data_IF_829878899279
#
_entry.id   IF_829878899279
#
_cell.length_a   1.000
_cell.length_b   1.000
_cell.length_c   1.000
_cell.angle_alpha   90.00
_cell.angle_beta   90.00
_cell.angle_gamma   90.00
#
_symmetry.space_group_name_H-M   'P 1'
#
loop_
_entity.id
_entity.type
_entity.pdbx_description
1 polymer ?
#
# COMPACT_ATOMS: atom_id res chain seq x y z
N UNK A 1 -0.91 -19.66 -33.18
CA UNK A 1 -0.63 -19.04 -31.80
C UNK A 1 0.29 -17.72 -31.56
N UNK A 2 -0.85 -16.98 -30.59
CA UNK A 2 0.18 -15.81 -30.21
C UNK A 2 1.27 -15.78 -29.06
N UNK A 3 2.29 -15.44 -29.82
CA UNK A 3 3.89 -15.14 -28.70
C UNK A 3 3.51 -14.07 -27.98
N UNK A 4 2.48 -13.56 -27.99
CA UNK A 4 2.07 -12.18 -26.51
C UNK A 4 2.04 -12.80 -25.40
N UNK A 5 2.07 -12.33 -24.42
CA UNK A 5 1.47 -12.62 -22.82
C UNK A 5 0.94 -11.68 -22.45
N UNK A 6 0.52 -11.67 -22.12
CA UNK A 6 -0.61 -11.02 -20.84
C UNK A 6 -0.36 -11.15 -19.75
N UNK A 7 0.52 -9.77 -18.61
CA UNK A 7 0.67 -9.82 -17.10
C UNK A 7 -0.60 -9.17 -16.47
N UNK A 8 -1.42 -9.78 -15.87
CA UNK A 8 -2.72 -9.20 -14.39
C UNK A 8 -2.09 -8.67 -13.52
N UNK A 9 -1.87 -7.40 -13.55
CA UNK A 9 -1.28 -6.54 -12.27
C UNK A 9 -0.01 -6.04 -12.48
N UNK A 10 0.06 -4.72 -12.02
CA UNK A 10 1.78 -4.34 -12.52
C UNK A 10 2.83 -3.62 -11.30
N UNK A 11 2.15 -4.84 -9.71
CA UNK A 11 2.89 -5.03 -8.60
C UNK A 11 4.54 -5.75 -9.05
N UNK A 12 5.60 -5.41 -8.08
CA UNK A 12 7.05 -5.87 -8.28
C UNK A 12 6.69 -7.19 -8.81
N UNK A 13 6.29 -8.21 -9.00
CA UNK A 13 5.85 -9.51 -9.19
C UNK A 13 6.32 -10.03 -10.73
N UNK A 14 4.51 -8.95 -11.11
CA UNK A 14 4.23 -8.63 -12.43
C UNK A 14 5.23 -8.22 -13.19
N UNK A 15 5.73 -6.59 -12.97
CA UNK A 15 7.00 -6.30 -13.57
C UNK A 15 8.17 -6.91 -13.94
N UNK A 16 8.70 -7.65 -13.07
CA UNK A 16 9.50 -8.88 -12.75
C UNK A 16 8.96 -9.61 -14.20
N UNK A 17 7.98 -10.04 -14.05
CA UNK A 17 7.56 -11.86 -15.14
C UNK A 17 7.64 -10.78 -15.69
N UNK A 18 6.80 -9.54 -16.66
CA UNK A 18 6.94 -8.99 -17.67
C UNK A 18 8.43 -8.40 -18.77
N UNK A 19 9.37 -8.38 -17.84
CA UNK A 19 10.85 -7.42 -18.04
C UNK A 19 11.20 -9.20 -18.72
N UNK A 20 10.94 -9.87 -17.55
CA UNK A 20 12.23 -11.50 -18.13
C UNK A 20 11.38 -11.98 -19.50
N UNK A 21 10.09 -11.90 -19.53
CA UNK A 21 9.46 -12.57 -21.08
C UNK A 21 9.75 -11.40 -22.13
N UNK A 22 9.99 -10.31 -21.94
CA UNK A 22 9.93 -9.64 -23.18
C UNK A 22 11.88 -9.86 -23.69
N UNK A 23 12.43 -9.74 -22.48
CA UNK A 23 13.75 -10.00 -22.80
C UNK A 23 13.82 -11.20 -23.53
N UNK A 24 13.11 -11.92 -23.25
CA UNK A 24 13.29 -13.50 -23.76
C UNK A 24 12.69 -13.29 -25.65
N UNK A 25 12.18 -12.16 -25.73
CA UNK A 25 11.81 -11.72 -27.16
C UNK A 25 10.18 -12.05 -27.36
N UNK A 26 9.20 -12.13 -25.85
CA UNK A 26 7.80 -12.59 -26.21
C UNK A 26 7.29 -10.45 -26.25
N UNK A 27 6.34 -10.60 -27.13
CA UNK A 27 5.50 -8.97 -26.85
C UNK A 27 4.64 -9.42 -25.77
N UNK A 28 4.52 -8.40 -24.56
CA UNK A 28 3.98 -8.32 -23.33
C UNK A 28 3.07 -7.15 -23.21
N UNK A 29 1.84 -7.43 -22.47
CA UNK A 29 1.04 -6.69 -22.32
C UNK A 29 1.11 -6.64 -21.03
N UNK A 30 1.21 -5.38 -19.81
CA UNK A 30 0.89 -5.91 -18.68
C UNK A 30 -0.69 -4.71 -18.27
N UNK A 31 -1.53 -5.16 -17.82
CA UNK A 31 -2.54 -4.84 -17.38
C UNK A 31 -2.92 -4.45 -15.81
N UNK A 32 -2.76 -3.31 -15.17
CA UNK A 32 -2.83 -2.36 -13.89
C UNK A 32 -4.16 -1.86 -13.70
N UNK A 33 -4.89 -2.07 -12.73
CA UNK A 33 -6.37 -1.31 -12.33
C UNK A 33 -5.72 0.46 -11.54
N UNK A 34 -4.95 0.45 -11.25
CA UNK A 34 -3.77 1.18 -10.19
C UNK A 34 -3.82 2.24 -11.75
N UNK A 35 -3.73 3.57 -11.40
CA UNK A 35 -3.07 4.58 -12.59
C UNK A 35 -1.27 4.03 -12.58
N UNK A 36 -0.69 3.91 -11.82
CA UNK A 36 0.71 3.99 -12.03
C UNK A 36 1.16 2.24 -11.37
N UNK A 37 2.17 1.72 -11.87
CA UNK A 37 2.98 0.52 -11.26
C UNK A 37 3.39 0.29 -10.29
N UNK A 38 3.95 -0.80 -9.54
CA UNK A 38 4.16 -0.34 -8.38
C UNK A 38 3.65 -1.34 -7.58
N UNK A 39 2.17 -1.43 -7.20
CA UNK A 39 1.50 -2.29 -6.59
C UNK A 39 1.62 -1.86 -5.10
N UNK A 40 1.15 -2.54 -4.22
CA UNK A 40 1.66 -2.86 -2.64
C UNK A 40 3.48 -2.01 -2.21
N UNK A 41 3.95 -2.72 -2.85
CA UNK A 41 5.45 -2.49 -2.75
C UNK A 41 5.35 -0.89 -3.02
N UNK A 42 5.26 -0.49 -3.65
CA UNK A 42 5.23 1.39 -3.71
C UNK A 42 4.88 2.08 -3.07
N UNK A 43 3.77 1.90 -1.75
CA UNK A 43 3.08 2.16 -0.71
C UNK A 43 4.42 2.16 0.62
N UNK A 44 5.09 0.78 0.81
CA UNK A 44 6.20 0.52 1.59
C UNK A 44 6.93 2.16 2.35
N UNK A 45 7.61 1.77 3.06
CA UNK A 45 8.74 2.46 3.55
C UNK A 45 10.05 1.74 3.21
N UNK A 46 10.37 0.99 3.41
CA UNK A 46 11.25 -0.35 3.35
C UNK A 46 10.80 -1.71 3.31
N UNK A 47 11.47 -2.04 2.27
CA UNK A 47 11.10 -3.46 1.63
C UNK A 47 12.43 -4.66 1.53
N UNK A 48 11.91 -5.58 2.36
CA UNK A 48 12.87 -6.95 2.39
C UNK A 48 13.34 -6.99 1.27
N UNK A 49 14.09 -7.85 1.05
CA UNK A 49 15.10 -8.57 2.07
C UNK A 49 16.46 -7.50 2.59
N UNK A 50 17.01 -6.76 1.90
CA UNK A 50 17.73 -5.38 2.00
C UNK A 50 17.04 -4.31 2.88
N UNK A 51 16.10 -4.00 3.43
CA UNK A 51 15.77 -2.81 3.90
C UNK A 51 15.41 -1.66 2.54
N UNK A 52 15.52 -1.85 1.71
CA UNK A 52 15.87 -0.36 0.89
C UNK A 52 14.68 0.11 0.59
N UNK A 53 14.50 1.69 0.03
CA UNK A 53 13.15 2.12 -0.14
C UNK A 53 12.72 1.05 -1.54
N UNK A 54 11.30 1.60 -1.59
CA UNK A 54 10.48 1.22 -3.24
C UNK A 54 11.19 1.64 -4.66
N UNK A 55 10.97 3.21 -4.20
CA UNK A 55 11.93 3.61 -5.48
C UNK A 55 13.17 3.07 -6.14
N UNK A 56 14.31 2.30 -5.19
CA UNK A 56 15.29 1.99 -5.31
C UNK A 56 14.64 1.01 -6.69
N UNK A 57 14.37 -0.14 -5.73
CA UNK A 57 13.89 -1.46 -6.82
C UNK A 57 13.22 -1.20 -8.45
N UNK A 58 11.97 -0.15 -7.91
CA UNK A 58 11.08 0.04 -8.98
C UNK A 58 11.86 0.89 -9.97
N UNK A 59 12.63 1.87 -9.70
CA UNK A 59 12.84 2.98 -10.96
C UNK A 59 13.72 2.48 -11.66
N UNK A 60 14.66 0.86 -11.57
CA UNK A 60 15.46 -0.09 -12.13
C UNK A 60 14.25 -0.35 -12.86
N UNK A 61 13.35 -1.52 -12.42
CA UNK A 61 12.36 -1.74 -13.43
C UNK A 61 11.79 -0.92 -14.44
N UNK A 62 11.28 0.19 -14.08
CA UNK A 62 10.64 1.53 -14.74
C UNK A 62 11.33 1.46 -16.16
N UNK A 63 12.78 1.58 -15.87
CA UNK A 63 13.82 1.80 -16.84
C UNK A 63 14.23 0.67 -17.83
N UNK A 64 13.69 -0.33 -17.36
CA UNK A 64 13.66 -1.37 -18.08
C UNK A 64 12.61 -1.70 -18.94
N UNK A 65 11.76 -1.57 -18.50
CA UNK A 65 10.42 -1.54 -18.75
C UNK A 65 10.30 0.26 -19.91
N UNK A 66 10.61 1.11 -20.10
CA UNK A 66 11.05 2.36 -20.99
C UNK A 66 11.81 1.97 -22.10
N UNK A 67 12.69 1.25 -21.67
CA UNK A 67 13.66 0.87 -22.84
C UNK A 67 13.13 -0.40 -23.44
N UNK A 68 11.68 -1.18 -23.28
CA UNK A 68 11.92 -2.45 -24.06
C UNK A 68 10.59 -2.45 -25.07
N UNK A 69 10.37 -1.93 -26.20
CA UNK A 69 9.51 -1.43 -26.55
C UNK A 69 8.15 -2.66 -26.98
N UNK A 70 8.66 -3.77 -26.46
CA UNK A 70 7.95 -5.28 -26.59
C UNK A 70 7.08 -4.99 -25.21
N UNK A 71 7.40 -4.12 -24.14
CA UNK A 71 6.47 -4.31 -22.95
C UNK A 71 5.21 -2.58 -23.55
N UNK A 72 3.63 -3.40 -23.37
CA UNK A 72 2.94 -2.26 -23.37
C UNK A 72 2.48 -2.00 -21.98
N UNK A 73 1.94 -1.22 -21.48
CA UNK A 73 1.30 -1.16 -19.91
C UNK A 73 0.45 -0.37 -20.08
N UNK A 74 -0.92 -1.09 -19.86
CA UNK A 74 -2.31 -0.51 -19.87
C UNK A 74 -2.86 -0.26 -18.37
N UNK A 75 -2.73 0.95 -17.78
CA UNK A 75 -2.88 1.45 -16.31
C UNK A 75 -4.75 1.98 -16.77
N UNK A 76 -4.85 1.69 -15.38
CA UNK A 76 -6.68 2.31 -15.18
C UNK A 76 -7.26 1.19 -16.33
N UNK A 77 -6.61 0.19 -15.94
CA UNK A 77 -7.07 -0.87 -16.88
C UNK A 77 -7.68 -2.51 -16.35
N UNK A 78 -8.46 -3.28 -16.28
CA UNK A 78 -9.09 -4.39 -15.92
C UNK A 78 -9.58 -5.52 -17.03
N UNK A 79 -9.17 -6.36 -16.71
CA UNK A 79 -9.36 -7.51 -17.52
C UNK A 79 -11.04 -8.16 -17.08
N UNK A 80 -11.90 -8.05 -18.04
CA UNK A 80 -13.37 -8.24 -17.79
C UNK A 80 -13.80 -9.36 -18.33
N UNK A 81 -12.92 -10.10 -19.76
CA UNK A 81 -13.33 -11.01 -19.77
C UNK A 81 -12.12 -12.37 -20.58
N UNK A 82 -12.76 -13.74 -20.57
CA UNK A 82 -11.91 -14.64 -21.22
C UNK A 82 -12.09 -15.24 -21.99
N UNK A 83 -11.54 -15.46 -23.09
CA UNK A 83 -12.42 -16.91 -23.98
C UNK A 83 -10.89 -17.54 -25.03
N UNK A 84 -11.33 -18.84 -25.68
CA UNK A 84 -10.04 -19.37 -25.87
C UNK A 84 -9.32 -20.57 -25.13
N UNK A 85 -8.21 -20.97 -25.20
CA UNK A 85 -7.73 -21.69 -24.77
C UNK A 85 -5.58 -21.86 -24.89
N UNK A 86 -5.31 -22.91 -24.17
CA UNK A 86 -3.96 -22.60 -23.89
C UNK A 86 -3.30 -22.46 -25.61
N UNK A 87 -2.16 -21.07 -25.22
CA UNK A 87 -1.85 -20.59 -27.16
C UNK A 87 -2.40 -19.53 -27.68
N UNK A 88 -3.92 -19.70 -27.24
CA UNK A 88 -4.44 -18.73 -27.91
C UNK A 88 -6.02 -18.45 -27.23
N UNK A 89 -5.61 -17.28 -26.74
CA UNK A 89 -6.19 -16.45 -25.76
C UNK A 89 -7.10 -15.35 -26.08
N UNK A 90 -8.30 -14.76 -25.85
CA UNK A 90 -8.84 -13.65 -26.39
C UNK A 90 -9.30 -12.93 -24.95
N UNK A 91 -8.75 -11.68 -24.70
CA UNK A 91 -8.81 -11.48 -23.48
C UNK A 91 -9.17 -9.82 -23.62
N UNK A 92 -10.65 -9.57 -23.19
CA UNK A 92 -11.29 -8.20 -23.07
C UNK A 92 -10.80 -7.78 -21.96
N UNK A 93 -10.10 -6.29 -22.30
CA UNK A 93 -9.57 -5.50 -21.34
C UNK A 93 -10.30 -3.81 -21.54
N UNK A 94 -11.09 -3.12 -20.27
CA UNK A 94 -11.82 -2.56 -20.28
C UNK A 94 -10.66 -1.15 -19.29
N UNK A 95 -10.21 0.08 -20.30
CA UNK A 95 -9.89 1.15 -20.05
C UNK A 95 -10.68 1.88 -19.48
N UNK A 96 -10.65 2.74 -18.16
CA UNK A 96 -10.93 4.01 -17.31
C UNK A 96 -10.78 5.20 -17.97
N UNK A 97 -11.16 6.59 -18.38
CA UNK A 97 -10.30 7.46 -18.34
C UNK A 97 -9.24 8.01 -17.43
N UNK A 98 -8.37 8.69 -17.99
CA UNK A 98 -7.58 8.87 -17.57
C UNK A 98 -8.17 10.56 -17.44
N UNK A 99 -8.58 11.10 -18.41
CA UNK A 99 -8.45 12.07 -18.98
C UNK A 99 -7.40 13.54 -18.65
N UNK A 100 -6.36 12.89 -19.12
CA UNK A 100 -4.64 13.60 -19.16
C UNK A 100 -4.27 13.32 -20.39
N UNK A 101 -3.48 14.44 -21.25
CA UNK A 101 -2.41 13.73 -22.19
C UNK A 101 -2.00 12.62 -22.21
N UNK A 102 -1.91 12.08 -23.16
CA UNK A 102 -1.10 10.77 -23.15
C UNK A 102 0.81 10.95 -23.13
N UNK A 103 0.91 12.38 -23.47
CA UNK A 103 2.27 12.29 -22.50
C UNK A 103 2.25 13.05 -21.11
N UNK A 104 3.62 13.69 -20.47
CA UNK A 104 3.80 13.75 -19.18
C UNK A 104 3.92 15.36 -19.41
N UNK A 105 2.58 15.97 -18.85
CA UNK A 105 2.18 16.97 -18.97
C UNK A 105 2.36 17.78 -16.89
N UNK A 106 3.65 18.62 -16.62
CA UNK A 106 3.84 19.23 -15.56
C UNK A 106 2.15 19.91 -14.53
N UNK A 107 1.30 19.58 -14.65
CA UNK A 107 -0.01 20.07 -13.67
C UNK A 107 0.40 20.40 -12.24
N UNK A 108 1.73 20.32 -11.80
CA UNK A 108 1.82 20.99 -10.75
C UNK A 108 1.41 22.25 -9.60
N UNK A 109 1.40 23.06 -10.59
CA UNK A 109 0.89 24.91 -10.34
C UNK A 109 -0.76 24.65 -10.36
N UNK A 110 -1.37 24.25 -11.77
CA UNK A 110 -2.94 23.76 -12.01
C UNK A 110 -3.54 22.59 -10.16
N UNK A 111 -3.28 21.68 -10.27
CA UNK A 111 -3.39 20.69 -8.85
C UNK A 111 -2.78 21.53 -7.94
N UNK A 112 -2.24 22.26 -7.52
CA UNK A 112 -2.00 22.73 -6.01
C UNK A 112 -3.32 24.11 -5.87
N UNK A 113 -3.60 24.59 -7.48
CA UNK A 113 -4.62 25.51 -7.16
C UNK A 113 -6.04 25.41 -6.80
N UNK A 114 -6.15 23.62 -7.10
CA UNK A 114 -7.31 23.17 -6.90
C UNK A 114 -7.99 23.14 -5.07
N UNK A 115 -9.20 23.47 -5.23
CA UNK A 115 -9.67 23.53 -3.82
C UNK A 115 -10.10 22.26 -3.65
N UNK A 116 -11.30 21.76 -4.11
CA UNK A 116 -11.84 19.83 -3.86
C UNK A 116 -10.23 18.63 -3.60
N UNK A 117 -11.00 18.31 -2.16
CA UNK A 117 -10.51 17.61 -1.50
C UNK A 117 -10.84 15.74 -1.36
N UNK A 118 -10.55 15.04 -1.42
CA UNK A 118 -10.96 13.43 -1.18
C UNK A 118 -9.35 12.80 -0.23
N UNK A 119 -10.00 11.84 0.30
CA UNK A 119 -8.79 10.98 1.00
C UNK A 119 -8.15 10.17 0.03
N UNK A 120 -6.97 10.43 0.66
CA UNK A 120 -5.80 9.36 -0.50
C UNK A 120 -6.02 8.13 -0.64
N UNK A 121 -6.49 7.56 -1.35
CA UNK A 121 -6.31 6.32 -1.74
C UNK A 121 -4.68 5.67 -1.26
N UNK A 122 -3.79 6.51 -1.91
CA UNK A 122 -2.56 5.60 -1.50
C UNK A 122 -1.47 5.50 -0.55
N UNK A 123 -2.23 6.90 0.24
CA UNK A 123 -2.14 6.54 1.78
C UNK A 123 -3.23 6.42 2.95
N UNK A 124 -4.14 5.50 2.24
CA UNK A 124 -4.66 4.74 3.32
C UNK A 124 -5.72 5.88 3.98
N UNK A 125 -6.15 6.98 3.56
CA UNK A 125 -7.11 8.22 4.21
C UNK A 125 -6.27 8.96 5.21
N UNK A 126 -4.80 8.71 4.90
CA UNK A 126 -4.30 9.24 6.15
C UNK A 126 -3.52 11.09 5.64
N UNK A 127 -3.87 11.11 4.31
CA UNK A 127 -3.33 12.44 3.55
C UNK A 127 -5.20 12.63 2.53
N UNK A 128 -5.06 14.01 2.25
CA UNK A 128 -5.89 13.77 1.27
C UNK A 128 -5.08 14.41 -0.05
N UNK A 129 -6.16 14.36 -1.13
CA UNK A 129 -5.85 14.06 -2.72
C UNK A 129 -6.50 15.33 -3.11
N UNK A 130 -6.16 16.00 -4.42
CA UNK A 130 -6.84 16.98 -5.19
C UNK A 130 -7.13 16.21 -6.68
N UNK A 131 -8.35 16.72 -7.09
CA UNK A 131 -8.92 16.27 -8.14
C UNK A 131 -8.04 15.70 -9.47
N UNK A 132 -7.10 16.50 -9.59
CA UNK A 132 -5.88 16.90 -10.72
C UNK A 132 -4.36 15.83 -9.76
N UNK A 133 -4.20 14.67 -10.13
CA UNK A 133 -3.34 14.40 -8.86
C UNK A 133 -2.18 13.12 -9.50
N UNK A 134 -1.15 13.31 -8.50
CA UNK A 134 -0.20 11.74 -8.92
C UNK A 134 0.04 11.50 -7.94
N UNK A 135 -0.18 9.96 -7.55
CA UNK A 135 0.04 9.16 -5.83
C UNK A 135 1.46 9.87 -5.38
N UNK A 136 2.39 9.97 -6.14
CA UNK A 136 3.94 9.83 -5.83
C UNK A 136 4.84 10.27 -7.21
N UNK A 137 5.62 10.80 -5.98
CA UNK A 137 7.02 11.38 -7.19
C UNK A 137 7.56 10.92 -8.33
N UNK A 138 7.94 9.29 -8.38
CA UNK A 138 8.37 8.29 -8.59
C UNK A 138 7.29 7.29 -9.61
N UNK A 139 6.43 7.79 -9.87
CA UNK A 139 5.24 7.32 -10.48
C UNK A 139 5.39 6.92 -11.93
N UNK A 140 4.94 5.87 -12.62
CA UNK A 140 5.30 4.94 -13.90
C UNK A 140 3.55 4.31 -14.19
N UNK A 141 3.16 5.00 -15.45
CA UNK A 141 3.55 6.47 -15.99
C UNK A 141 3.58 7.53 -14.82
N UNK A 142 4.52 8.53 -15.10
CA UNK A 142 4.93 10.08 -14.50
C UNK A 142 3.28 10.96 -15.36
N UNK A 143 2.13 10.29 -15.28
CA UNK A 143 1.29 11.14 -15.97
C UNK A 143 0.47 11.38 -14.57
N UNK A 144 -0.33 12.27 -14.38
CA UNK A 144 -1.49 12.94 -13.60
C UNK A 144 -2.88 12.41 -14.31
N UNK A 145 -3.55 12.31 -13.14
CA UNK A 145 -4.71 11.62 -13.53
C UNK A 145 -5.91 12.67 -13.03
N UNK A 146 -7.38 13.14 -13.41
CA UNK A 146 -8.20 13.84 -13.35
C UNK A 146 -9.21 12.71 -13.20
N UNK A 147 -9.54 13.37 -11.90
CA UNK A 147 -10.96 13.20 -10.93
C UNK A 147 -12.00 13.80 -10.56
N UNK A 148 -13.12 13.99 -11.64
CA UNK A 148 -13.89 14.88 -11.70
C UNK A 148 -14.95 14.73 -10.52
N UNK A 149 -15.22 13.67 -9.69
CA UNK A 149 -15.92 13.68 -8.46
C UNK A 149 -15.13 14.68 -7.88
N UNK A 150 -13.90 14.70 -7.53
CA UNK A 150 -13.02 15.46 -6.61
C UNK A 150 -13.46 17.36 -6.74
N UNK A 151 -14.10 17.44 -8.18
CA UNK A 151 -13.83 18.81 -8.31
C UNK A 151 -14.80 19.57 -7.85
N UNK A 152 -14.55 20.73 -7.19
CA UNK A 152 -15.50 22.28 -6.72
C UNK A 152 -16.41 22.58 -7.89
N UNK A 153 -16.66 23.61 -8.25
CA UNK A 153 -17.46 24.49 -9.38
C UNK A 153 -16.14 25.61 -10.01
N UNK A 154 -15.79 25.86 -8.69
CA UNK A 154 -15.09 26.55 -9.46
C UNK A 154 -13.96 25.72 -10.00
N UNK A 155 -13.18 24.76 -9.48
CA UNK A 155 -12.10 23.85 -9.97
C UNK A 155 -12.90 23.25 -11.46
N UNK A 156 -13.92 22.65 -11.97
CA UNK A 156 -13.99 22.38 -13.23
C UNK A 156 -14.40 23.65 -13.83
N UNK A 157 -14.47 24.85 -13.88
CA UNK A 157 -13.71 25.92 -14.73
C UNK A 157 -12.22 26.37 -15.06
N UNK A 158 -11.50 26.11 -13.94
CA UNK A 158 -10.53 26.24 -13.70
C UNK A 158 -9.40 24.86 -14.67
N UNK A 159 -10.50 23.69 -15.25
CA UNK A 159 -10.24 22.65 -15.54
C UNK A 159 -10.73 22.75 -17.33
N UNK A 160 -11.55 23.22 -17.20
CA UNK A 160 -12.53 23.11 -18.88
C UNK A 160 -11.35 23.70 -19.87
N UNK A 161 -10.61 24.85 -19.61
CA UNK A 161 -9.94 25.27 -20.35
C UNK A 161 -8.76 24.70 -20.92
N UNK A 162 -8.57 23.68 -20.47
CA UNK A 162 -7.20 23.32 -20.49
C UNK A 162 -6.86 22.32 -21.40
N UNK A 163 -6.14 22.22 -22.42
CA UNK A 163 -6.05 21.30 -24.06
C UNK A 163 -5.92 20.39 -23.48
N UNK A 164 -4.92 20.01 -22.75
CA UNK A 164 -4.22 18.91 -22.24
C UNK A 164 -4.80 18.28 -21.40
N UNK A 165 -5.97 18.32 -20.95
CA UNK A 165 -7.25 17.96 -19.96
C UNK A 165 -8.51 17.38 -21.12
N UNK A 166 -8.96 16.47 -20.59
CA UNK A 166 -10.05 15.55 -21.94
C UNK A 166 -10.97 15.12 -20.81
N UNK A 167 -11.68 16.38 -19.62
CA UNK A 167 -13.28 15.96 -19.57
C UNK A 167 -14.30 14.97 -19.94
N UNK A 168 -14.92 14.85 -21.25
CA UNK A 168 -15.79 14.18 -21.91
C UNK A 168 -15.11 12.72 -22.41
N UNK A 169 -13.45 12.29 -21.85
CA UNK A 169 -12.82 11.52 -22.39
C UNK A 169 -14.21 9.91 -21.27
N UNK A 170 -14.22 8.98 -22.02
CA UNK A 170 -15.04 7.98 -21.66
C UNK A 170 -14.13 6.34 -21.37
N UNK A 171 -14.64 5.62 -20.79
CA UNK A 171 -14.45 4.53 -20.30
C UNK A 171 -14.75 4.02 -21.85
N UNK A 172 -13.44 2.46 -22.42
CA UNK A 172 -13.60 1.73 -23.57
C UNK A 172 -13.09 0.36 -23.23
N UNK A 173 -13.41 -0.12 -24.29
CA UNK A 173 -12.46 -1.81 -23.82
C UNK A 173 -11.82 -2.13 -25.23
N UNK A 174 -10.53 -3.06 -25.21
CA UNK A 174 -9.79 -3.26 -26.12
C UNK A 174 -9.87 -5.24 -25.98
N UNK A 175 -9.42 -5.34 -27.02
CA UNK A 175 -9.37 -7.35 -26.98
C UNK A 175 -7.99 -6.91 -27.94
N UNK A 176 -7.52 -8.25 -26.27
CA UNK A 176 -6.19 -8.74 -26.70
C UNK A 176 -5.72 -10.08 -27.03
N UNK A 177 -5.26 -10.65 -28.06
CA UNK A 177 -5.13 -12.00 -28.13
C UNK A 177 -3.49 -12.32 -27.82
N UNK A 178 -3.98 -13.23 -26.94
CA UNK A 178 -2.28 -13.21 -26.06
C UNK A 178 -2.56 -15.51 -26.39
N UNK A 179 -1.03 -15.66 -25.78
CA UNK A 179 -0.68 -17.44 -25.74
C UNK A 179 -0.40 -17.60 -24.73
N UNK A 180 -0.16 -16.57 -23.74
CA UNK A 180 -0.14 -16.92 -22.13
C UNK A 180 -0.61 -15.75 -21.29
N UNK A 181 -0.86 -16.19 -20.28
CA UNK A 181 -1.50 -15.11 -19.11
C UNK A 181 -0.71 -15.44 -17.48
N UNK A 182 -0.36 -14.44 -17.23
CA UNK A 182 0.57 -14.65 -15.82
C UNK A 182 -0.14 -13.46 -14.66
N UNK A 183 -0.76 -14.22 -13.44
CA UNK A 183 -1.64 -13.74 -12.82
C UNK A 183 -0.87 -13.29 -11.59
N UNK A 184 -0.61 -11.83 -11.63
CA UNK A 184 0.24 -11.02 -10.07
C UNK A 184 -0.66 -9.83 -9.91
N UNK A 185 -2.02 -10.40 -9.33
CA UNK A 185 -2.75 -9.51 -8.52
C UNK A 185 -2.25 -9.14 -7.45
N UNK A 186 -1.50 -9.80 -6.94
CA UNK A 186 -1.08 -9.18 -5.10
C UNK A 186 -1.50 -9.74 -4.72
N UNK A 187 -1.62 -8.98 -3.42
CA UNK A 187 -3.07 -9.18 -1.94
C UNK A 187 -3.36 -8.44 -1.70
N UNK A 188 -4.83 -8.60 -1.21
CA UNK A 188 -5.36 -7.18 -0.43
C UNK A 188 -5.44 -6.87 0.90
N UNK A 189 -4.84 -5.91 2.09
CA UNK A 189 -4.69 -5.92 2.95
C UNK A 189 -6.19 -6.13 3.35
N UNK A 190 -6.32 -6.68 4.95
CA UNK A 190 -7.70 -7.14 5.59
C UNK A 190 -8.05 -5.34 5.99
N UNK A 191 -9.30 -5.61 5.57
CA UNK A 191 -10.34 -4.45 5.86
C UNK A 191 -10.09 -4.05 7.64
N UNK A 192 -9.32 -3.62 8.32
CA UNK A 192 -9.84 -3.00 9.25
C UNK A 192 -10.77 -2.29 10.17
N UNK A 193 -11.31 -2.10 9.30
CA UNK A 193 -12.66 -1.48 10.28
C UNK A 193 -13.80 -2.49 10.81
N UNK A 194 -13.89 -4.09 10.17
CA UNK A 194 -14.56 -5.07 10.72
C UNK A 194 -13.71 -5.64 11.97
N UNK A 195 -12.80 -4.97 11.93
CA UNK A 195 -12.66 -5.04 13.43
C UNK A 195 -12.56 -4.42 14.84
N UNK A 196 -13.87 -4.06 15.05
CA UNK A 196 -14.82 -3.36 15.93
C UNK A 196 -14.08 -3.28 17.27
N UNK A 197 -13.69 -4.57 17.52
CA UNK A 197 -13.12 -4.58 19.14
C UNK A 197 -11.33 -3.71 19.25
N UNK A 198 -10.86 -3.54 18.22
CA UNK A 198 -9.46 -3.24 18.08
C UNK A 198 -9.54 -1.54 17.77
N UNK A 199 -10.96 -1.09 17.98
CA UNK A 199 -10.43 0.51 17.60
C UNK A 199 -10.68 0.71 16.42
N UNK A 200 -10.24 0.14 15.28
CA UNK A 200 -9.76 0.47 13.72
C UNK A 200 -10.91 1.32 12.88
N UNK A 201 -10.73 2.49 12.74
CA UNK A 201 -11.38 3.25 11.80
C UNK A 201 -12.30 4.18 12.58
N UNK A 202 -12.70 4.04 14.67
CA UNK A 202 -13.03 4.43 15.25
C UNK A 202 -12.23 5.32 16.25
N UNK A 203 -11.18 5.17 16.72
CA UNK A 203 -10.06 5.09 17.04
C UNK A 203 -8.94 6.18 16.78
N UNK A 204 -8.55 7.46 16.49
CA UNK A 204 -7.73 8.26 15.49
C UNK A 204 -6.37 7.73 15.73
N UNK A 205 -5.96 7.24 16.60
CA UNK A 205 -4.22 6.96 16.65
C UNK A 205 -4.46 5.32 16.85
N UNK A 206 -5.33 4.91 16.51
CA UNK A 206 -5.17 3.16 16.10
C UNK A 206 -4.86 2.77 14.57
N UNK A 207 -4.03 2.79 14.04
CA UNK A 207 -4.01 2.85 12.93
C UNK A 207 -3.25 0.95 12.26
N UNK A 208 -3.42 0.66 11.13
CA UNK A 208 -3.13 -0.32 10.07
C UNK A 208 -1.49 -0.26 10.02
N UNK A 209 -0.66 -1.52 10.08
CA UNK A 209 0.48 -2.08 9.74
C UNK A 209 0.92 -1.10 7.97
N UNK A 210 0.01 -1.00 7.44
CA UNK A 210 -0.02 -0.73 6.25
C UNK A 210 -0.06 0.87 6.67
N UNK A 211 -0.49 1.52 6.89
CA UNK A 211 -0.87 2.91 7.40
C UNK A 211 0.65 3.34 8.32
N UNK A 212 0.87 2.60 9.05
CA UNK A 212 2.84 2.98 9.77
C UNK A 212 3.52 2.89 8.27
N UNK A 213 3.65 2.09 7.10
CA UNK A 213 4.34 2.54 6.26
C UNK A 213 4.29 3.50 5.65
N UNK A 214 2.99 3.75 5.37
CA UNK A 214 2.87 5.53 4.81
C UNK A 214 3.60 6.71 5.57
N UNK A 215 3.72 6.53 6.80
CA UNK A 215 4.21 7.65 7.90
C UNK A 215 5.77 7.58 7.75
N UNK A 216 5.52 6.44 7.89
CA UNK A 216 7.37 6.01 7.91
C UNK A 216 8.23 6.13 6.40
N UNK A 217 7.40 6.65 5.49
CA UNK A 217 7.66 6.57 3.75
C UNK A 217 7.76 8.42 4.19
N UNK A 218 9.51 8.13 3.31
CA UNK A 218 9.77 10.02 2.64
C UNK A 218 8.85 10.22 2.00
N UNK A 219 7.87 10.02 1.54
CA UNK A 219 7.03 10.14 0.36
C UNK A 219 5.72 10.27 0.84
N UNK A 220 5.60 9.74 2.29
CA UNK A 220 4.20 9.55 2.95
C UNK A 220 3.64 11.08 3.25
N UNK A 221 2.38 10.89 4.08
CA UNK A 221 2.10 12.27 4.37
C UNK A 221 2.37 13.11 5.75
N UNK A 222 3.56 12.73 5.81
CA UNK A 222 4.19 13.07 7.40
C UNK A 222 5.51 13.36 6.46
N UNK A 223 6.47 13.04 5.32
CA UNK A 223 7.88 13.60 4.93
C UNK A 223 8.36 12.40 5.76
N UNK A 224 7.81 10.94 6.42
CA UNK A 224 8.54 9.37 6.52
C UNK A 224 8.79 9.93 8.37
N UNK A 225 8.12 11.38 8.74
CA UNK A 225 7.94 10.92 10.18
C UNK A 225 6.82 10.33 11.12
N UNK A 226 7.11 9.17 12.07
CA UNK A 226 6.10 8.61 12.58
C UNK A 226 5.57 9.58 13.82
N UNK A 227 4.21 10.02 13.54
CA UNK A 227 3.75 10.83 14.19
C UNK A 227 1.92 10.07 14.33
N UNK A 228 1.64 10.48 15.78
CA UNK A 228 0.56 10.78 15.52
C UNK A 228 -0.87 10.90 14.98
N UNK A 229 -2.02 10.24 14.45
CA UNK A 229 -2.90 11.02 13.44
C UNK A 229 -3.61 12.06 14.17
N UNK A 230 -4.18 11.72 15.22
CA UNK A 230 -4.99 12.80 16.20
C UNK A 230 -4.11 14.24 16.39
N UNK A 231 -3.20 14.66 16.20
CA UNK A 231 -2.26 15.74 16.84
C UNK A 231 -0.90 16.09 15.94
N UNK A 232 -0.49 15.11 14.86
CA UNK A 232 0.78 15.03 14.55
C UNK A 232 2.16 15.24 15.60
N UNK A 233 1.76 14.79 16.60
CA UNK A 233 3.32 14.49 17.40
C UNK A 233 3.02 13.15 17.58
N UNK A 234 4.84 12.86 18.14
CA UNK A 234 5.57 11.45 17.69
C UNK A 234 5.11 10.98 19.14
N UNK A 235 4.62 9.58 19.18
CA UNK A 235 4.06 9.50 20.17
C UNK A 235 5.32 8.91 20.91
N UNK A 236 5.63 8.94 22.34
CA UNK A 236 5.97 8.26 22.59
C UNK A 236 6.05 6.58 23.79
N UNK A 237 4.72 5.86 23.34
CA UNK A 237 4.26 4.70 23.60
C UNK A 237 3.55 4.21 22.63
N UNK A 238 4.34 3.28 21.91
CA UNK A 238 3.89 2.08 20.31
C UNK A 238 2.98 0.77 20.76
N UNK A 239 2.00 0.27 20.26
CA UNK A 239 1.56 -0.71 20.64
C UNK A 239 1.49 -1.16 19.46
N UNK A 240 1.88 -2.57 19.28
CA UNK A 240 1.58 -3.61 18.03
C UNK A 240 0.85 -4.69 18.42
N UNK A 241 -0.09 -4.89 17.64
CA UNK A 241 -1.54 -5.86 17.99
C UNK A 241 -1.18 -6.56 16.27
N UNK A 242 -0.35 -8.14 17.07
CA UNK A 242 0.10 -9.10 16.14
C UNK A 242 -1.64 -9.72 15.62
N UNK A 243 -1.61 -10.68 14.53
CA UNK A 243 -2.67 -11.23 13.99
C UNK A 243 -3.92 -10.52 14.31
N UNK A 244 -3.78 -9.59 13.87
CA UNK A 244 -5.42 -8.59 14.11
C UNK A 244 -6.09 -9.06 12.87
N UNK A 245 -7.43 -9.34 13.40
CA UNK A 245 -7.87 -10.28 11.88
C UNK A 245 -7.53 -11.44 11.39
N UNK A 246 -6.13 -11.95 11.50
CA UNK A 246 -5.97 -13.36 11.41
C UNK A 246 -5.92 -14.64 12.31
N UNK A 247 -6.07 -15.64 12.08
CA UNK A 247 -5.89 -16.77 13.03
C UNK A 247 -7.51 -16.41 14.33
N UNK A 248 -7.90 -15.91 13.87
CA UNK A 248 -10.05 -15.62 14.17
C UNK A 248 -10.91 -16.20 13.67
N UNK A 249 -11.51 -16.91 14.12
CA UNK A 249 -12.74 -17.73 13.23
C UNK A 249 -13.98 -16.90 12.52
N UNK A 250 -13.82 -15.41 13.50
CA UNK A 250 -14.98 -14.49 12.66
C UNK A 250 -14.33 -13.84 11.88
N UNK A 251 -12.77 -13.98 10.97
CA UNK A 251 -12.42 -13.09 10.35
C UNK A 251 -11.89 -14.13 9.42
N UNK A 252 -10.22 -14.30 9.38
CA UNK A 252 -9.35 -14.90 8.97
C UNK A 252 -8.91 -15.85 9.55
N UNK A 253 -9.16 -17.48 9.77
CA UNK A 253 -8.74 -18.35 10.14
C UNK A 253 -7.20 -18.68 10.05
N UNK A 254 -6.47 -18.93 9.20
CA UNK A 254 -5.57 -18.60 9.11
C UNK A 254 -4.23 -17.17 8.98
N UNK A 255 -2.94 -17.50 9.38
CA UNK A 255 -1.86 -16.89 9.63
C UNK A 255 -1.45 -16.42 8.02
N UNK A 256 -1.74 -15.39 7.93
CA UNK A 256 -1.32 -14.15 6.67
C UNK A 256 0.45 -14.16 6.74
N UNK A 257 1.21 -14.95 7.50
CA UNK A 257 2.26 -15.16 7.12
C UNK A 257 3.73 -13.69 7.46
N UNK A 258 2.90 -12.63 6.81
CA UNK A 258 3.64 -11.45 6.61
C UNK A 258 3.75 -10.45 7.98
N UNK A 259 2.55 -10.11 8.52
CA UNK A 259 2.28 -9.30 10.11
C UNK A 259 3.91 -9.28 10.94
N UNK A 260 4.18 -10.28 11.18
CA UNK A 260 5.05 -10.54 12.05
C UNK A 260 6.36 -9.84 11.50
N UNK A 261 6.97 -9.96 10.54
CA UNK A 261 7.94 -9.65 9.87
C UNK A 261 7.88 -7.79 9.63
N UNK A 262 6.55 -7.56 9.19
CA UNK A 262 6.31 -6.11 8.62
C UNK A 262 6.24 -5.49 10.12
N UNK A 263 5.64 -5.88 11.16
CA UNK A 263 5.84 -5.14 12.75
C UNK A 263 7.26 -5.00 13.11
N UNK A 264 8.14 -6.42 12.95
CA UNK A 264 9.77 -6.05 13.38
C UNK A 264 10.27 -5.53 12.78
N UNK A 265 9.94 -5.08 11.05
CA UNK A 265 10.23 -3.61 10.52
C UNK A 265 10.27 -2.46 10.94
N UNK A 266 8.96 -1.98 11.29
CA UNK A 266 8.59 -1.04 11.99
C UNK A 266 8.78 -0.48 13.81
N UNK A 267 9.62 -1.93 14.37
CA UNK A 267 10.03 -1.46 15.34
C UNK A 267 11.52 -0.80 15.18
N UNK A 268 11.88 -1.40 14.07
CA UNK A 268 13.81 -0.54 13.60
C UNK A 268 13.31 0.71 13.18
N UNK A 269 11.92 0.73 12.49
CA UNK A 269 11.84 2.52 11.91
C UNK A 269 11.84 3.11 13.18
N UNK A 270 10.77 2.77 14.04
CA UNK A 270 10.80 3.92 15.41
C UNK A 270 11.70 4.28 16.00
N UNK A 271 12.39 2.82 16.43
CA UNK A 271 14.17 2.61 17.14
C UNK A 271 15.16 3.52 16.10
N UNK A 272 14.82 3.70 15.16
CA UNK A 272 15.67 4.68 14.58
C UNK A 272 15.38 6.26 14.47
N UNK A 273 14.12 6.44 14.11
CA UNK A 273 13.58 7.78 14.77
C UNK A 273 13.53 8.36 16.23
N UNK A 274 13.24 7.69 16.87
CA UNK A 274 12.62 8.23 18.36
C UNK A 274 13.00 6.68 19.41
N UNK A 275 14.28 7.14 19.77
CA UNK A 275 15.03 5.62 20.53
C UNK A 275 14.30 5.93 21.84
N UNK A 276 13.99 6.64 22.49
CA UNK A 276 13.12 6.83 23.70
C UNK A 276 11.57 6.35 23.81
N UNK A 277 10.97 6.07 22.93
CA UNK A 277 9.81 5.50 22.00
C UNK A 277 10.00 4.06 22.91
N UNK A 278 8.94 4.07 24.07
CA UNK A 278 8.52 2.47 24.21
C UNK A 278 7.69 1.91 23.12
N UNK A 279 7.91 0.81 22.74
CA UNK A 279 7.77 -0.02 21.69
C UNK A 279 6.94 -1.49 22.54
N UNK A 280 5.83 -2.12 22.92
CA UNK A 280 5.20 -3.41 22.75
C UNK A 280 4.73 -3.68 21.74
N UNK A 281 4.79 -5.33 21.79
CA UNK A 281 4.59 -6.27 20.66
C UNK A 281 3.82 -7.07 21.32
N UNK A 282 2.23 -7.32 21.34
CA UNK A 282 1.70 -8.31 21.04
C UNK A 282 1.24 -9.03 20.57
N UNK A 283 2.20 -10.44 20.97
CA UNK A 283 1.78 -11.57 20.03
C UNK A 283 1.48 -13.22 20.33
N UNK A 284 0.82 -13.83 19.74
CA UNK A 284 0.54 -15.18 19.80
C UNK A 284 1.86 -16.32 19.80
N UNK A 285 2.68 -16.45 18.28
CA UNK A 285 3.31 -16.39 18.22
C UNK A 285 4.14 -15.77 17.27
N UNK A 286 5.41 -15.22 17.52
CA UNK A 286 6.76 -14.72 16.15
C UNK A 286 7.10 -15.40 15.29
N UNK A 287 6.88 -14.94 13.78
CA UNK A 287 7.44 -16.29 12.61
C UNK A 287 8.30 -15.26 12.22
N UNK A 288 9.41 -15.31 12.08
CA UNK A 288 10.56 -14.96 11.18
C UNK A 288 11.33 -15.86 10.70
N UNK A 289 10.83 -16.81 9.78
CA UNK A 289 11.07 -17.51 8.79
C UNK A 289 12.81 -17.48 8.48
N UNK A 290 13.41 -18.97 8.57
CA UNK A 290 14.81 -18.73 7.89
C UNK A 290 15.54 -17.53 8.23
N UNK A 291 16.34 -17.07 7.65
CA UNK A 291 17.82 -15.91 7.67
C UNK A 291 16.96 -14.84 8.52
N UNK A 292 15.75 -14.51 8.19
CA UNK A 292 14.66 -13.37 8.82
C UNK A 292 14.84 -13.32 10.35
N UNK A 293 15.08 -14.52 11.09
CA UNK A 293 15.17 -14.62 12.80
C UNK A 293 16.53 -13.37 13.25
N UNK A 294 17.52 -13.40 12.23
CA UNK A 294 18.34 -12.05 12.25
C UNK A 294 17.70 -10.90 12.40
N UNK A 295 16.28 -10.66 11.65
CA UNK A 295 15.59 -9.50 12.43
C UNK A 295 14.71 -9.76 13.70
N UNK A 296 14.75 -10.55 14.13
CA UNK A 296 13.94 -10.52 15.35
C UNK A 296 14.93 -10.70 16.47
N UNK A 297 15.88 -11.14 16.17
CA UNK A 297 17.19 -10.92 17.37
C UNK A 297 17.80 -9.73 17.71
N UNK A 298 17.92 -8.93 16.44
CA UNK A 298 17.93 -7.61 16.35
C UNK A 298 16.82 -6.80 17.05
N UNK A 299 15.85 -6.94 16.78
CA UNK A 299 14.60 -6.11 17.78
C UNK A 299 14.45 -6.33 19.01
N UNK A 300 15.13 -7.89 19.56
CA UNK A 300 14.43 -8.05 20.50
C UNK A 300 15.82 -8.05 21.51
N UNK A 301 17.18 -7.27 20.88
CA UNK A 301 18.22 -6.93 21.66
C UNK A 301 17.71 -5.12 21.80
N UNK A 302 16.63 -4.36 21.62
CA UNK A 302 16.33 -3.18 21.50
C UNK A 302 16.01 -2.66 22.93
N UNK A 303 16.91 -1.86 23.65
CA UNK A 303 16.32 -1.48 25.31
C UNK A 303 14.76 -1.31 25.11
N UNK A 304 14.13 -0.53 24.26
CA UNK A 304 12.86 -0.15 24.32
C UNK A 304 11.74 -0.85 23.66
N UNK A 305 12.21 -1.74 23.60
CA UNK A 305 11.36 -2.85 22.61
C UNK A 305 10.75 -3.96 23.71
N UNK A 306 9.54 -4.04 24.31
CA UNK A 306 8.93 -4.96 24.86
C UNK A 306 8.19 -6.07 24.26
N UNK A 307 8.53 -7.73 24.54
CA UNK A 307 7.42 -8.50 24.16
C UNK A 307 6.35 -8.99 25.43
N UNK A 308 5.10 -8.89 24.26
CA UNK A 308 4.00 -9.41 25.58
C UNK A 308 3.50 -10.76 25.14
N UNK A 309 3.21 -12.15 25.49
CA UNK A 309 2.70 -13.04 24.41
C UNK A 309 1.67 -13.26 25.15
N UNK A 310 0.23 -12.76 24.45
CA UNK A 310 -1.07 -12.69 24.26
C UNK A 310 -1.68 -12.19 23.04
N UNK A 311 -2.97 -12.48 23.12
CA UNK A 311 -4.12 -11.84 22.48
C UNK A 311 -4.87 -10.42 22.86
N UNK A 312 -4.77 -9.77 21.77
CA UNK A 312 -5.24 -8.02 22.56
C UNK A 312 -6.69 -8.51 21.84
N UNK A 313 -7.35 -8.46 23.26
CA UNK A 313 -9.23 -8.56 23.05
C UNK A 313 -9.80 -7.48 22.98
N UNK A 314 -9.36 -6.21 22.87
CA UNK A 314 -10.27 -4.59 22.98
C UNK A 314 -8.89 -3.51 23.20
N UNK A 315 -9.13 -2.56 21.87
CA UNK A 315 -8.63 -1.32 21.95
C UNK A 315 -9.66 -0.16 21.91
N UNK A 316 -9.69 0.78 22.76
CA UNK A 316 -10.65 1.50 22.85
C UNK A 316 -10.04 3.02 23.17
N UNK A 317 -10.99 3.74 22.88
CA UNK A 317 -10.54 5.12 22.84
C UNK A 317 -10.17 5.40 24.61
N UNK A 318 -9.24 6.46 24.91
CA UNK A 318 -8.39 6.14 26.24
C UNK A 318 -8.43 8.24 26.23
N UNK A 319 -8.39 8.86 27.24
CA UNK A 319 -8.21 10.39 27.60
C UNK A 319 -6.65 10.86 26.97
N UNK A 320 -6.87 12.14 26.14
CA UNK A 320 -5.69 12.58 25.49
C UNK A 320 -5.40 12.47 24.08
N UNK A 321 -6.03 11.53 23.75
CA UNK A 321 -6.41 10.81 22.50
C UNK A 321 -5.25 9.45 22.32
N UNK A 322 -4.73 9.01 23.93
CA UNK A 322 -4.16 7.50 23.99
C UNK A 322 -5.08 6.42 23.32
N UNK A 323 -4.91 5.50 23.30
CA UNK A 323 -5.57 4.13 23.30
C UNK A 323 -5.54 3.17 24.48
N UNK A 324 -6.05 2.86 24.79
CA UNK A 324 -6.37 1.98 25.70
C UNK A 324 -6.77 0.60 25.20
N UNK A 325 -5.72 -0.43 25.05
CA UNK A 325 -5.26 -1.90 25.10
C UNK A 325 -5.55 -2.61 26.11
N UNK A 326 -6.39 -3.27 25.92
CA UNK A 326 -6.47 -4.90 27.24
C UNK A 326 -6.08 -6.35 26.46
N UNK A 327 -5.49 -7.21 27.17
CA UNK A 327 -4.92 -8.55 26.55
C UNK A 327 -4.42 -8.87 28.02
N UNK A 328 -4.77 -10.65 27.94
CA UNK A 328 -3.92 -11.74 28.52
C UNK A 328 -2.97 -11.72 28.19
N UNK A 329 -1.99 -11.36 29.29
CA UNK A 329 -0.53 -12.33 29.49
C UNK A 329 -0.16 -13.69 29.59
N UNK A 330 -0.40 -14.17 28.92
CA UNK A 330 -0.09 -15.93 29.08
C UNK A 330 0.50 -16.51 29.61
N UNK A 331 1.78 -15.55 29.98
CA UNK A 331 2.89 -16.24 30.45
C UNK A 331 2.55 -16.43 32.08
N UNK A 332 2.01 -14.88 32.56
CA UNK A 332 1.98 -14.52 33.60
C UNK A 332 0.43 -14.79 34.17
N UNK A 333 -0.92 -15.08 33.40
CA UNK A 333 -1.65 -15.40 33.54
C UNK A 333 -2.80 -13.97 34.16
N UNK A 334 -2.28 -13.24 33.55
CA UNK A 334 -2.81 -11.67 34.13
C UNK A 334 -3.38 -11.06 32.99
N UNK A 335 -4.12 -10.08 33.89
CA UNK A 335 -5.16 -9.51 32.35
C UNK A 335 -4.32 -8.06 32.75
N UNK A 336 -3.98 -7.28 31.26
CA UNK A 336 -2.94 -6.17 31.33
C UNK A 336 -4.41 -5.35 30.83
N UNK A 337 -4.01 -4.03 31.38
CA UNK A 337 -4.82 -2.98 30.37
C UNK A 337 -3.42 -1.49 30.27
N UNK A 338 -3.50 -0.79 29.37
CA UNK A 338 -2.77 -0.07 29.15
C UNK A 338 -2.54 0.64 28.22
N UNK A 339 -2.36 2.01 28.55
CA UNK A 339 -2.30 3.34 27.87
C UNK A 339 -1.50 3.43 26.54
N UNK A 340 -1.59 3.59 25.31
CA UNK A 340 -0.85 3.83 24.01
C UNK A 340 -0.99 5.44 23.30
N UNK A 341 0.20 5.80 22.92
CA UNK A 341 -0.11 7.24 22.05
C UNK A 341 -0.65 6.55 20.79
N UNK A 342 -0.03 5.59 20.50
CA UNK A 342 -0.44 5.00 18.66
C UNK A 342 -0.74 3.32 19.52
N UNK A 343 -1.34 2.83 18.62
CA UNK A 343 -1.51 1.38 18.29
C UNK A 343 -1.34 1.00 16.76
N UNK A 344 -0.51 0.03 16.64
CA UNK A 344 -0.88 -0.46 15.20
C UNK A 344 -1.21 -1.59 15.09
N UNK A 345 -2.28 -2.11 13.76
CA UNK A 345 -2.87 -3.47 14.09
C UNK A 345 -2.51 -4.15 12.55
N UNK A 346 -1.66 -4.93 13.34
CA UNK A 346 -0.57 -6.05 12.33
C UNK A 346 -1.43 -6.72 11.43
N UNK A 347 -2.29 -6.45 10.25
CA UNK A 347 -2.92 -7.46 9.29
C UNK A 347 -2.19 -8.42 8.47
N UNK A 348 -2.89 -8.83 7.51
CA UNK A 348 -2.17 -9.68 7.35
C UNK A 348 -3.10 -9.26 5.34
#
# INVERSE_FOLDING_TARGET
>A
MSNAILVVGGGFSGLTAAIEAAELGHDVYIVEKSPWLGGRVAQLNKYFPKLCPPSCGLEIQFQRIRKNPRIKCLTMAEVTGLTGRKGDYSVRVRLSPRRTAPHNVDFSLLASSLEGETPSEFDLGLSKRKGLYKAMPFAFPGRYVLDPSTLSKSDAARVAGNKFLNLTEKEHEIELNVGAIVVATGWKPYDVTRLTNLGAGSVKNCISNMQMERLASAFGPTGGRIVRPSDGRAPHTVAFVQCAGSRDQNHLNYCSYICCMASLKQCLYIAEQNPDTLITVYYIDLRAPGRYVNVLEKVKALPNVRFVKGKVADAVQADGDKVRVTVEDAVRGEKLTLDYDLVVLATG
#
